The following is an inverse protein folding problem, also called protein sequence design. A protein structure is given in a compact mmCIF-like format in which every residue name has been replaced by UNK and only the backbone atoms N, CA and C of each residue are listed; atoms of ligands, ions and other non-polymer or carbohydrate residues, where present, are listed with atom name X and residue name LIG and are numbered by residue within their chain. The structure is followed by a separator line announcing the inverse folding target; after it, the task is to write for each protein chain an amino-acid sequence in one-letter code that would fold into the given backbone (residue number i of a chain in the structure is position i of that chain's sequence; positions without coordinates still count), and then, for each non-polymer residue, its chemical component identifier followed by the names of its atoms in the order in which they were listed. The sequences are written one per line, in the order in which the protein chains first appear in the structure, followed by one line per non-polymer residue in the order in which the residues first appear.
data_IF_795352757816
#
_entry.id   IF_795352757816
#
_cell.length_a   1.000
_cell.length_b   1.000
_cell.length_c   1.000
_cell.angle_alpha   90.00
_cell.angle_beta   90.00
_cell.angle_gamma   90.00
#
_symmetry.space_group_name_H-M   'P 1'
#
loop_
_entity.id
_entity.type
_entity.pdbx_description
1 polymer ?
#
# COMPACT_ATOMS: atom_id res chain seq x y z
N UNK A 1 0.40 -5.91 -14.81
CA UNK A 1 0.11 -4.68 -14.51
C UNK A 1 0.64 -3.72 -15.24
N UNK A 2 0.32 -3.29 -16.20
CA UNK A 2 1.08 -2.65 -17.09
C UNK A 2 0.63 -0.91 -16.77
N UNK A 3 2.47 -0.85 -16.15
CA UNK A 3 3.01 0.49 -15.71
C UNK A 3 2.74 1.32 -16.60
N UNK A 4 1.14 2.45 -16.43
CA UNK A 4 1.09 3.64 -17.34
C UNK A 4 2.38 4.62 -16.94
N UNK A 5 2.58 5.65 -17.85
CA UNK A 5 3.41 6.67 -18.13
C UNK A 5 3.33 7.43 -16.89
N UNK A 6 2.01 7.85 -16.22
CA UNK A 6 1.76 8.68 -15.06
C UNK A 6 2.33 7.92 -14.30
N UNK A 7 2.67 6.28 -13.63
CA UNK A 7 2.57 5.95 -12.46
C UNK A 7 4.43 5.34 -12.73
N UNK A 8 4.74 5.42 -13.87
CA UNK A 8 6.27 5.28 -13.77
C UNK A 8 7.05 6.72 -13.58
N UNK A 9 6.21 7.91 -13.61
CA UNK A 9 6.77 9.54 -13.40
C UNK A 9 6.42 9.69 -11.89
N UNK A 10 5.41 8.87 -11.47
CA UNK A 10 5.40 8.67 -9.44
C UNK A 10 6.11 7.96 -8.89
N UNK A 11 6.49 6.73 -9.51
CA UNK A 11 7.61 5.87 -9.19
C UNK A 11 8.89 6.57 -9.15
N UNK A 12 9.42 7.28 -10.03
CA UNK A 12 10.59 7.97 -10.49
C UNK A 12 10.99 9.30 -9.23
N UNK A 13 9.81 9.82 -8.52
CA UNK A 13 9.32 10.73 -7.60
C UNK A 13 10.02 9.97 -6.08
N UNK A 14 9.44 8.68 -5.95
CA UNK A 14 9.39 7.82 -4.67
C UNK A 14 10.69 7.74 -4.65
N UNK A 15 11.45 7.58 -5.92
CA UNK A 15 12.74 6.53 -5.65
C UNK A 15 13.73 7.59 -5.77
N UNK A 16 13.77 9.06 -5.77
CA UNK A 16 14.84 10.51 -5.75
C UNK A 16 14.12 10.59 -4.16
N UNK A 17 12.97 10.25 -3.61
CA UNK A 17 13.19 10.24 -2.33
C UNK A 17 13.54 9.16 -1.11
N UNK A 18 13.91 8.05 -2.00
CA UNK A 18 14.79 7.14 -1.33
C UNK A 18 16.04 7.33 -1.59
N UNK A 19 16.55 7.52 -2.31
CA UNK A 19 18.01 8.18 -2.91
C UNK A 19 18.49 8.92 -1.42
N UNK A 20 17.47 10.31 -1.59
CA UNK A 20 17.70 11.11 -0.51
C UNK A 20 17.76 10.91 0.70
N UNK A 21 16.90 10.08 1.27
CA UNK A 21 17.02 9.06 2.38
C UNK A 21 18.22 8.45 2.91
N UNK A 22 18.65 8.06 1.76
CA UNK A 22 19.64 6.81 1.78
C UNK A 22 21.08 7.78 1.82
N UNK A 23 21.00 8.86 1.43
CA UNK A 23 22.59 9.90 1.14
C UNK A 23 22.19 10.65 2.37
N UNK A 24 21.30 11.00 3.12
CA UNK A 24 21.01 11.64 4.26
C UNK A 24 21.53 11.05 5.66
N UNK A 25 21.17 9.65 5.45
CA UNK A 25 21.03 8.57 6.93
C UNK A 25 19.94 8.66 7.69
N UNK A 26 18.69 9.11 7.08
CA UNK A 26 17.50 9.09 7.67
C UNK A 26 16.57 8.25 7.69
N UNK A 27 15.60 7.81 8.48
CA UNK A 27 14.59 6.97 8.79
C UNK A 27 13.36 7.04 7.82
N UNK A 28 12.90 6.02 7.39
CA UNK A 28 11.83 5.99 6.50
C UNK A 28 10.46 5.52 6.83
N UNK A 29 9.90 6.38 7.35
CA UNK A 29 8.07 5.97 8.03
C UNK A 29 7.13 5.95 6.72
N UNK A 30 6.56 4.69 6.32
CA UNK A 30 5.53 4.53 5.32
C UNK A 30 4.29 4.37 5.86
N UNK A 31 3.34 5.52 5.93
CA UNK A 31 2.12 5.73 6.82
C UNK A 31 0.90 5.08 6.04
N UNK A 32 0.94 3.79 5.95
CA UNK A 32 -0.33 3.25 5.36
C UNK A 32 -0.42 3.44 3.93
N UNK A 33 -1.17 2.50 3.74
CA UNK A 33 -1.84 2.16 2.00
C UNK A 33 -1.11 2.83 0.99
N UNK A 34 0.56 2.25 1.03
CA UNK A 34 1.60 2.06 0.14
C UNK A 34 1.11 1.41 -1.00
N UNK A 35 0.79 -0.01 -0.70
CA UNK A 35 0.09 -0.22 -2.19
C UNK A 35 -1.21 -0.16 -2.36
N UNK A 36 -2.12 -0.67 -3.73
CA UNK A 36 -3.47 0.05 -3.70
C UNK A 36 -3.87 -1.56 -3.21
N UNK A 37 -3.22 -2.78 -3.18
CA UNK A 37 -3.91 -3.92 -2.53
C UNK A 37 -2.47 -4.68 -2.44
N UNK A 38 -1.73 -5.15 -1.01
CA UNK A 38 -0.94 -6.06 -0.37
C UNK A 38 -1.72 -7.11 -0.05
N UNK A 39 -1.14 -8.50 -0.59
CA UNK A 39 -1.41 -9.50 0.12
C UNK A 39 -0.36 -10.42 -0.45
N UNK A 40 0.50 -10.85 1.26
CA UNK A 40 1.42 -11.97 0.89
C UNK A 40 0.52 -13.25 0.51
N UNK A 41 0.74 -13.89 -0.21
CA UNK A 41 0.69 -14.91 -1.28
C UNK A 41 1.40 -16.08 -1.06
N UNK A 42 3.01 -15.83 -0.03
CA UNK A 42 3.48 -16.43 0.56
C UNK A 42 4.42 -17.32 -1.11
N UNK A 43 4.35 -16.90 -1.90
CA UNK A 43 4.89 -17.40 -3.17
C UNK A 43 4.72 -16.78 -4.22
N UNK A 44 4.03 -16.10 -4.49
CA UNK A 44 3.74 -14.94 -5.33
C UNK A 44 3.59 -13.24 -4.86
N UNK A 45 4.79 -12.95 -5.55
CA UNK A 45 4.38 -11.24 -5.76
C UNK A 45 4.50 -11.08 -6.96
N UNK A 46 3.09 -10.14 -7.03
CA UNK A 46 2.45 -9.33 -7.95
C UNK A 46 3.57 -8.73 -8.56
N UNK A 47 3.73 -8.68 -9.95
CA UNK A 47 5.01 -7.69 -10.62
C UNK A 47 5.23 -6.42 -11.04
N UNK A 48 3.99 -5.70 -10.88
CA UNK A 48 3.88 -4.52 -10.90
C UNK A 48 4.66 -3.97 -9.66
N UNK A 49 4.89 -4.31 -8.52
CA UNK A 49 5.79 -3.95 -7.07
C UNK A 49 6.98 -4.14 -6.99
N UNK A 50 7.79 -4.76 -8.01
CA UNK A 50 9.26 -5.94 -7.75
C UNK A 50 9.83 -4.71 -7.55
N UNK A 51 9.88 -3.75 -8.37
CA UNK A 51 10.88 -2.45 -8.44
C UNK A 51 10.81 -2.06 -6.58
N UNK A 52 9.39 -1.03 -6.71
CA UNK A 52 9.32 -0.46 -5.50
C UNK A 52 10.19 -1.42 -4.24
N UNK A 53 9.80 -3.03 -4.31
CA UNK A 53 10.11 -3.88 -3.14
C UNK A 53 11.78 -3.87 -3.15
N UNK A 54 12.66 -3.78 -4.43
CA UNK A 54 13.76 -3.55 -4.70
C UNK A 54 14.36 -2.50 -3.78
N UNK A 55 14.11 -1.16 -4.11
CA UNK A 55 13.92 0.08 -3.18
C UNK A 55 13.75 0.07 -1.92
N UNK A 56 12.96 -0.47 -1.33
CA UNK A 56 12.96 -0.53 -0.13
C UNK A 56 13.98 -1.72 0.56
N UNK A 57 14.11 -2.60 -0.40
CA UNK A 57 15.30 -3.86 0.06
C UNK A 57 16.51 -3.16 0.28
N UNK A 58 17.16 -2.38 -0.67
CA UNK A 58 18.57 -1.55 -1.22
C UNK A 58 18.43 -0.19 0.35
N UNK A 59 17.43 0.18 0.75
CA UNK A 59 17.34 1.29 1.55
C UNK A 59 17.92 0.34 3.14
N UNK A 60 16.70 -0.65 3.03
CA UNK A 60 17.72 -1.50 4.63
C UNK A 60 18.43 -1.96 4.50
N UNK A 61 19.34 -2.28 3.18
CA UNK A 61 20.53 -3.00 3.15
C UNK A 61 21.55 -1.97 3.37
N UNK A 62 21.18 -0.94 3.12
CA UNK A 62 21.92 0.84 3.27
C UNK A 62 21.94 1.14 5.11
N UNK A 63 21.44 0.50 5.78
CA UNK A 63 21.38 0.42 7.36
C UNK A 63 19.57 1.65 7.75
N UNK A 64 19.20 2.18 6.93
CA UNK A 64 18.40 2.72 6.57
C UNK A 64 17.09 1.92 7.77
N UNK A 65 16.38 2.72 8.73
CA UNK A 65 15.67 1.97 9.82
C UNK A 65 13.92 2.36 8.96
N UNK A 66 13.64 1.20 8.67
CA UNK A 66 11.98 1.04 7.90
C UNK A 66 10.81 1.00 9.07
N UNK A 67 9.97 2.13 8.84
CA UNK A 67 9.07 1.72 9.71
C UNK A 67 7.57 1.77 8.95
N UNK A 68 6.92 0.82 8.67
CA UNK A 68 5.34 0.53 7.65
C UNK A 68 4.38 1.00 8.75
N UNK A 69 3.55 1.59 9.19
CA UNK A 69 2.64 1.81 9.81
C UNK A 69 1.27 0.86 8.63
N UNK A 70 0.69 0.21 8.95
CA UNK A 70 -0.24 -0.52 7.99
C UNK A 70 -1.28 -0.03 8.05
N UNK A 71 -1.93 -0.19 6.43
CA UNK A 71 -2.72 0.66 6.33
C UNK A 71 -4.21 -0.31 5.73
N UNK A 72 -5.11 0.02 5.59
CA UNK A 72 -6.25 -0.67 4.87
C UNK A 72 -6.05 -1.58 3.83
N UNK A 73 -5.62 -1.60 2.91
CA UNK A 73 -5.23 -2.37 2.07
C UNK A 73 -3.52 -2.91 1.91
N UNK A 74 -2.98 -2.79 3.01
CA UNK A 74 -1.72 -3.37 3.52
C UNK A 74 -1.87 -4.46 4.71
N UNK A 75 -3.06 -4.60 5.25
CA UNK A 75 -3.31 -5.30 6.57
C UNK A 75 -2.63 -6.82 6.20
N UNK A 76 -2.86 -6.82 5.20
CA UNK A 76 -2.57 -8.54 4.39
C UNK A 76 -0.86 -9.05 4.60
N UNK A 77 -0.12 -8.31 5.31
CA UNK A 77 1.78 -8.44 4.95
C UNK A 77 1.92 -9.72 5.77
N UNK A 78 1.10 -10.13 6.63
CA UNK A 78 1.40 -11.59 7.17
C UNK A 78 2.46 -11.33 7.71
N UNK A 79 4.08 -10.52 8.13
CA UNK A 79 5.31 -10.27 7.76
C UNK A 79 6.56 -10.36 7.08
N UNK A 80 5.88 -10.23 5.60
CA UNK A 80 6.55 -10.13 5.17
C UNK A 80 7.66 -9.41 4.89
N UNK A 81 6.60 -7.49 5.14
CA UNK A 81 8.00 -6.44 5.66
C UNK A 81 8.54 -6.59 6.56
N UNK A 82 8.58 -7.36 7.10
CA UNK A 82 9.62 -7.69 8.34
C UNK A 82 11.08 -8.79 8.24
N UNK A 83 9.90 -9.72 7.58
CA UNK A 83 11.22 -10.86 7.41
C UNK A 83 12.07 -10.05 6.14
N UNK A 84 11.21 -9.43 4.93
CA UNK A 84 12.27 -9.14 3.78
C UNK A 84 12.71 -8.33 3.93
N UNK A 85 13.01 -7.13 4.68
CA UNK A 85 13.29 -5.91 4.91
C UNK A 85 14.12 -5.08 6.11
N UNK A 86 13.79 -6.21 7.19
CA UNK A 86 13.65 -6.02 8.51
C UNK A 86 12.88 -4.66 9.51
N UNK A 87 11.68 -4.34 8.54
CA UNK A 87 11.28 -3.31 8.79
C UNK A 87 10.25 -3.62 10.17
N UNK A 88 10.17 -2.21 10.97
CA UNK A 88 9.12 -2.83 12.30
C UNK A 88 7.87 -1.79 11.53
N UNK A 89 7.19 -3.17 11.61
CA UNK A 89 5.82 -2.99 10.62
C UNK A 89 4.73 -2.65 12.39
N UNK A 90 3.73 -1.86 12.17
CA UNK A 90 3.10 -0.88 13.23
C UNK A 90 1.58 -2.01 12.67
N UNK A 91 0.87 -2.38 13.46
CA UNK A 91 -0.66 -2.36 13.34
C UNK A 91 -1.39 -1.17 13.53
N UNK A 92 -0.88 0.08 13.87
CA UNK A 92 -1.81 1.00 14.69
C UNK A 92 -0.66 2.37 14.50
N UNK A 93 -1.35 3.58 15.30
CA UNK A 93 -0.81 4.51 15.11
C UNK A 93 1.26 4.41 15.65
N UNK A 94 2.10 4.98 14.82
CA UNK A 94 3.42 5.22 15.31
C UNK A 94 3.88 6.42 16.26
N UNK A 95 3.73 6.37 17.51
CA UNK A 95 4.46 7.62 18.00
C UNK A 95 5.63 7.36 18.72
N UNK A 96 6.81 8.41 18.29
CA UNK A 96 8.29 8.46 18.19
C UNK A 96 8.61 9.80 18.70
N UNK A 97 9.39 9.82 19.62
CA UNK A 97 10.37 11.19 19.81
C UNK A 97 11.70 11.34 18.85
N UNK A 98 11.76 12.42 18.44
CA UNK A 98 12.67 13.16 18.08
C UNK A 98 13.15 13.90 19.30
N UNK A 99 14.17 13.57 19.26
CA UNK A 99 15.04 15.36 20.56
C UNK A 99 13.94 15.79 21.19
N UNK A 100 12.97 16.80 21.35
CA UNK A 100 12.01 17.58 21.94
C UNK A 100 11.21 17.39 21.48
N UNK A 101 10.66 17.13 19.87
CA UNK A 101 9.27 17.05 19.26
C UNK A 101 8.69 15.56 19.74
N UNK A 102 7.49 15.64 20.11
CA UNK A 102 6.93 14.27 19.88
C UNK A 102 6.10 13.94 18.32
N UNK A 103 6.28 13.12 17.76
CA UNK A 103 5.96 13.14 16.07
C UNK A 103 4.75 11.84 16.63
N UNK A 104 3.67 11.71 16.05
CA UNK A 104 2.83 10.77 15.90
C UNK A 104 2.26 10.76 14.48
N UNK A 105 2.72 9.12 14.30
CA UNK A 105 2.26 9.00 12.34
C UNK A 105 1.08 8.04 12.98
N UNK A 106 -0.28 8.36 11.98
CA UNK A 106 -1.65 7.95 11.93
C UNK A 106 -1.22 7.71 10.66
N UNK A 107 -2.18 6.34 10.15
CA UNK A 107 -2.64 6.04 8.19
C UNK A 107 -3.82 6.77 8.31
N UNK A 108 -4.99 7.26 9.57
CA UNK A 108 -5.71 8.70 9.02
C UNK A 108 -7.25 8.00 8.48
N UNK A 109 -7.20 6.45 8.19
CA UNK A 109 -8.42 5.88 8.17
C UNK A 109 -9.09 5.47 8.84
N UNK A 110 -10.72 5.84 8.96
CA UNK A 110 -11.46 6.26 9.87
C UNK A 110 -11.87 7.30 10.14
N UNK A 111 -11.05 8.53 9.98
CA UNK A 111 -12.07 9.78 10.63
C UNK A 111 -12.73 10.35 9.16
N UNK A 112 -12.89 9.86 8.13
CA UNK A 112 -13.82 10.48 7.46
C UNK A 112 -15.16 9.32 7.94
N UNK A 113 -16.28 10.33 8.50
CA UNK A 113 -17.87 9.07 9.53
C UNK A 113 -18.83 8.87 8.78
N UNK A 114 -18.48 8.83 7.08
CA UNK A 114 -19.72 8.42 5.96
C UNK A 114 -19.80 7.84 5.18
N UNK A 115 -18.99 6.64 4.98
CA UNK A 115 -19.20 4.93 4.11
C UNK A 115 -19.41 3.67 4.99
N UNK A 116 -20.77 3.47 5.11
CA UNK A 116 -20.88 2.35 5.88
C UNK A 116 -20.85 1.36 4.91
N UNK A 117 -20.94 1.62 3.43
CA UNK A 117 -20.96 0.84 2.40
C UNK A 117 -19.66 0.16 2.47
N UNK A 118 -18.57 1.10 2.36
CA UNK A 118 -17.09 0.78 2.40
C UNK A 118 -16.49 -0.17 3.46
N UNK A 119 -17.04 0.51 4.38
CA UNK A 119 -16.63 -0.26 5.77
C UNK A 119 -17.25 -1.64 5.82
N UNK A 120 -18.83 -1.90 4.97
CA UNK A 120 -18.92 -3.51 5.32
C UNK A 120 -18.33 -3.97 4.60
N UNK A 121 -17.72 -3.85 2.93
CA UNK A 121 -16.97 -4.61 2.17
C UNK A 121 -15.26 -4.88 2.71
N UNK A 122 -14.97 -3.66 3.50
CA UNK A 122 -13.67 -3.93 4.57
C UNK A 122 -14.10 -5.02 5.26
N UNK A 123 -14.93 -5.32 6.10
CA UNK A 123 -15.25 -6.07 7.33
C UNK A 123 -15.41 -7.58 6.37
N UNK A 124 -15.71 -7.75 5.23
CA UNK A 124 -16.38 -9.30 4.18
C UNK A 124 -14.94 -9.69 4.05
N UNK A 125 -14.17 -8.83 3.40
CA UNK A 125 -13.02 -8.70 2.59
C UNK A 125 -11.91 -9.24 3.78
N UNK A 126 -12.18 -8.59 4.76
CA UNK A 126 -10.97 -8.90 5.88
C UNK A 126 -11.23 -10.44 6.87
N UNK A 127 -12.63 -10.63 6.19
CA UNK A 127 -13.08 -12.29 6.86
C UNK A 127 -12.34 -12.98 6.73
N UNK A 128 -11.82 -13.70 7.87
CA UNK A 128 -11.51 -15.37 7.79
C UNK A 128 -11.70 -15.64 6.65
N UNK A 129 -12.94 -16.44 6.64
CA UNK A 129 -13.48 -17.02 5.26
C UNK A 129 -13.08 -16.81 4.27
N UNK A 130 -13.05 -15.51 3.59
CA UNK A 130 -12.96 -14.09 2.73
C UNK A 130 -11.44 -14.39 2.36
N UNK A 131 -10.47 -14.40 2.82
CA UNK A 131 -9.18 -14.68 2.92
C UNK A 131 -8.83 -15.99 2.74
N UNK A 132 -9.47 -16.80 2.99
CA UNK A 132 -9.12 -18.36 3.42
C UNK A 132 -10.05 -18.78 1.55
N UNK A 133 -10.81 -18.12 1.11
CA UNK A 133 -11.17 -18.25 -0.34
C UNK A 133 -9.98 -17.66 -1.47
N UNK A 134 -9.90 -16.68 -0.91
CA UNK A 134 -8.98 -16.11 -1.48
C UNK A 134 -7.62 -16.59 -2.16
N UNK A 135 -7.40 -17.22 -0.70
CA UNK A 135 -5.84 -17.91 -0.98
C UNK A 135 -5.82 -19.41 -1.81
N UNK A 136 -7.01 -19.78 -1.68
CA UNK A 136 -7.25 -20.60 -2.32
C UNK A 136 -7.74 -20.67 -3.93
N UNK A 137 -8.05 -19.53 -3.98
CA UNK A 137 -8.81 -18.93 -5.33
C UNK A 137 -7.07 -18.80 -6.20
N UNK A 138 -7.25 -19.58 -7.50
CA UNK A 138 -6.19 -19.10 -8.33
C UNK A 138 -5.84 -17.81 -8.70
N UNK A 139 -4.92 -16.89 -8.62
CA UNK A 139 -4.28 -15.74 -8.51
C UNK A 139 -4.83 -15.23 -10.10
N UNK A 140 -5.27 -16.41 -11.23
CA UNK A 140 -5.27 -15.81 -12.28
C UNK A 140 -6.79 -15.40 -12.85
N UNK A 141 -7.79 -15.72 -11.90
CA UNK A 141 -9.08 -15.38 -11.66
C UNK A 141 -9.28 -13.88 -10.91
N UNK A 142 -8.66 -13.82 -9.82
CA UNK A 142 -8.16 -12.39 -9.37
C UNK A 142 -7.86 -11.71 -9.72
N UNK A 143 -7.00 -11.32 -11.26
CA UNK A 143 -6.23 -10.77 -11.94
C UNK A 143 -7.63 -10.53 -13.38
N UNK A 144 -8.00 -11.62 -13.29
CA UNK A 144 -9.35 -11.34 -14.36
C UNK A 144 -10.43 -10.81 -13.91
N UNK A 145 -10.99 -10.82 -12.73
CA UNK A 145 -11.98 -10.13 -11.90
C UNK A 145 -11.67 -8.50 -12.00
N UNK A 146 -10.32 -8.18 -11.72
CA UNK A 146 -9.83 -6.82 -11.57
C UNK A 146 -9.58 -5.82 -12.48
N UNK A 147 -9.36 -6.99 -13.60
CA UNK A 147 -9.14 -6.54 -15.28
C UNK A 147 -10.64 -6.25 -15.27
N UNK A 148 -12.00 -6.89 -14.82
CA UNK A 148 -13.45 -6.66 -15.41
C UNK A 148 -13.55 -5.87 -14.48
N UNK A 149 -13.61 -5.37 -13.48
CA UNK A 149 -13.63 -4.39 -12.76
C UNK A 149 -13.02 -2.54 -13.13
N UNK A 150 -11.91 -2.71 -13.53
CA UNK A 150 -11.34 -1.55 -14.12
C UNK A 150 -12.01 -1.08 -15.20
N UNK A 151 -12.68 -2.15 -16.23
CA UNK A 151 -12.92 -1.59 -17.61
C UNK A 151 -14.24 -1.07 -17.21
N UNK A 152 -14.52 -1.36 -15.87
CA UNK A 152 -16.40 -0.92 -15.71
C UNK A 152 -16.41 0.45 -14.98
N UNK A 153 -15.28 0.57 -14.24
CA UNK A 153 -14.83 2.04 -13.78
C UNK A 153 -13.98 3.36 -14.93
N UNK A 154 -13.71 2.52 -15.62
CA UNK A 154 -14.22 3.30 -17.14
C UNK A 154 -14.95 4.11 -17.75
N UNK A 155 -16.38 3.37 -17.55
CA UNK A 155 -17.26 4.65 -18.00
C UNK A 155 -18.44 5.56 -16.77
N UNK A 156 -17.63 5.60 -15.87
CA UNK A 156 -18.40 6.25 -14.51
C UNK A 156 -17.96 7.64 -14.82
N UNK A 157 -16.92 8.12 -15.35
CA UNK A 157 -16.46 9.78 -15.04
C UNK A 157 -16.98 10.34 -16.50
N UNK A 158 -17.89 10.47 -17.03
CA UNK A 158 -18.20 10.84 -18.11
C UNK A 158 -19.66 11.91 -17.63
N UNK A 159 -19.77 12.31 -16.68
CA UNK A 159 -21.27 12.97 -16.14
C UNK A 159 -20.83 14.50 -15.10
N UNK A 160 -19.88 15.26 -14.88
CA UNK A 160 -19.86 16.63 -14.58
C UNK A 160 -18.43 17.04 -14.98
N UNK A 161 -19.46 18.04 -16.07
CA UNK A 161 -19.20 18.79 -17.38
C UNK A 161 -20.16 19.63 -18.16
N UNK A 162 -20.94 20.17 -17.70
CA UNK A 162 -21.80 21.35 -18.11
C UNK A 162 -23.08 21.68 -17.70
N UNK A 163 -22.92 22.82 -16.26
CA UNK A 163 -23.51 23.29 -15.88
C UNK A 163 -23.20 24.74 -15.33
N UNK A 164 -22.85 25.61 -16.11
CA UNK A 164 -21.96 26.70 -15.94
C UNK A 164 -21.82 28.27 -16.89
N UNK A 165 -22.88 28.24 -17.63
CA UNK A 165 -22.85 29.72 -18.72
C UNK A 165 -24.13 30.50 -17.60
#
# INVERSE_FOLDING_TARGET
MDVDESENNRRKKLFHVFEKIKNTGGTLVLGGDFFDFWFDYRFVIPSGYIDILEQLRQLSQSGITIHYILGNHDYWDFGFFNNNFDAKVHPSDLEFYDNKSKILVSHGDGLLKNDYSYRLMKKIIRSRFCIFLFKNFHPDWGCALAKKVSNVSGNYNHHYQRSGE
#
